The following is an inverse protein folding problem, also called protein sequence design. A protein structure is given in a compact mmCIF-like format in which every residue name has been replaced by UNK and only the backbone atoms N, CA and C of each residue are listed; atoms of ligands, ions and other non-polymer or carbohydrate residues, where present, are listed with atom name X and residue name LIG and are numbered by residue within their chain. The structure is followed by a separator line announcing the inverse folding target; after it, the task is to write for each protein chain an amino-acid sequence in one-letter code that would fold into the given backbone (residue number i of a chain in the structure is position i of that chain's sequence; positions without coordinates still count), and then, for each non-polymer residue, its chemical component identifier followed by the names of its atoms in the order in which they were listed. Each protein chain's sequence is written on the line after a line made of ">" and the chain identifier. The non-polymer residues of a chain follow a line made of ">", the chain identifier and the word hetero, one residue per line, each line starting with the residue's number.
data_IF_896932162694
#
_entry.id   IF_896932162694
#
_cell.length_a   1.000
_cell.length_b   1.000
_cell.length_c   1.000
_cell.angle_alpha   90.00
_cell.angle_beta   90.00
_cell.angle_gamma   90.00
#
_symmetry.space_group_name_H-M   'P 1'
#
loop_
_entity.id
_entity.type
_entity.pdbx_description
1 polymer ?
#
# COMPACT_ATOMS: atom_id res chain seq x y z
N UNK A 1 0.82 21.61 -32.92
CA UNK A 1 0.71 21.59 -32.22
C UNK A 1 0.36 21.50 -31.21
N UNK A 2 0.06 21.73 -30.95
CA UNK A 2 -0.96 22.26 -29.90
C UNK A 2 -1.74 20.89 -28.97
N UNK A 3 -1.91 19.97 -30.04
CA UNK A 3 -2.24 19.17 -29.79
C UNK A 3 -2.24 18.44 -28.36
N UNK A 4 -0.90 19.34 -27.71
CA UNK A 4 -0.79 18.81 -26.40
C UNK A 4 -1.72 19.06 -25.48
N UNK A 5 -2.47 19.77 -25.76
CA UNK A 5 -3.46 20.27 -24.94
C UNK A 5 -4.03 19.13 -24.23
N UNK A 6 -4.36 18.22 -25.21
CA UNK A 6 -5.74 17.45 -25.18
C UNK A 6 -4.88 16.19 -24.26
N UNK A 7 -3.58 16.31 -24.28
CA UNK A 7 -2.97 15.19 -22.99
C UNK A 7 -3.25 15.81 -21.44
N UNK A 8 -4.03 17.03 -21.50
CA UNK A 8 -3.82 17.41 -19.98
C UNK A 8 -4.72 16.79 -19.39
N UNK A 9 -4.90 16.21 -18.00
CA UNK A 9 -5.70 15.54 -17.36
C UNK A 9 -6.60 16.66 -17.07
N UNK A 10 -7.98 16.56 -17.10
CA UNK A 10 -8.88 17.36 -16.56
C UNK A 10 -8.80 17.17 -14.96
N UNK A 11 -9.38 18.04 -14.43
CA UNK A 11 -9.11 18.41 -13.36
C UNK A 11 -10.56 17.39 -12.89
N UNK A 12 -11.11 16.85 -13.06
CA UNK A 12 -11.90 15.88 -12.66
C UNK A 12 -11.40 14.34 -13.15
N UNK A 13 -10.46 14.41 -13.47
CA UNK A 13 -9.64 12.81 -13.55
C UNK A 13 -8.86 12.34 -12.44
N UNK A 14 -9.59 10.53 -12.80
CA UNK A 14 -9.39 10.26 -11.94
C UNK A 14 -7.83 9.64 -11.45
N UNK A 15 -7.40 9.21 -10.54
CA UNK A 15 -5.86 8.47 -11.16
C UNK A 15 -5.84 6.81 -11.93
N UNK A 16 -7.25 6.28 -11.61
CA UNK A 16 -7.09 5.38 -12.07
C UNK A 16 -6.94 5.70 -13.73
N UNK A 17 -7.51 6.90 -14.08
CA UNK A 17 -7.25 7.31 -15.92
C UNK A 17 -6.14 7.64 -15.99
N UNK A 18 -5.17 8.33 -15.14
CA UNK A 18 -4.14 8.84 -15.43
C UNK A 18 -2.69 8.09 -15.22
N UNK A 19 -2.79 7.12 -14.41
CA UNK A 19 -1.80 6.54 -14.55
C UNK A 19 -1.65 5.05 -15.41
N UNK A 20 -0.45 5.16 -15.39
CA UNK A 20 -0.23 3.70 -16.29
C UNK A 20 -0.68 2.05 -15.72
N UNK A 21 -1.37 1.62 -16.16
CA UNK A 21 -2.24 0.60 -15.95
C UNK A 21 -1.15 -0.55 -15.86
N UNK A 22 -0.15 -0.23 -16.56
CA UNK A 22 0.72 -1.35 -16.70
C UNK A 22 1.87 -1.84 -15.72
N UNK A 23 2.19 -0.61 -14.43
CA UNK A 23 2.70 -0.27 -13.69
C UNK A 23 2.12 -1.26 -12.51
N UNK A 24 3.40 -1.68 -12.16
CA UNK A 24 3.27 -2.68 -10.66
C UNK A 24 2.52 -2.48 -9.76
N UNK A 25 2.45 -1.25 -9.15
CA UNK A 25 2.13 -1.04 -7.94
C UNK A 25 0.33 -0.55 -8.34
N UNK A 26 -0.13 -0.39 -9.69
CA UNK A 26 -1.31 -0.26 -10.24
C UNK A 26 -1.96 -1.90 -10.07
N UNK A 27 -1.58 -2.88 -10.62
CA UNK A 27 -1.52 -4.42 -10.91
C UNK A 27 -1.49 -4.68 -9.63
N UNK A 28 -0.94 -4.59 -8.45
CA UNK A 28 -0.47 -5.05 -7.84
C UNK A 28 -1.91 -4.40 -6.64
N UNK A 29 -2.38 -3.16 -6.56
CA UNK A 29 -3.28 -2.46 -6.30
C UNK A 29 -4.89 -3.38 -6.84
N UNK A 30 -4.78 -3.66 -7.40
CA UNK A 30 -6.05 -4.63 -8.06
C UNK A 30 -6.21 -5.77 -7.86
N UNK A 31 -5.27 -6.28 -7.52
CA UNK A 31 -5.36 -7.28 -6.98
C UNK A 31 -5.46 -8.36 -5.67
N UNK A 32 -4.99 -7.02 -4.87
CA UNK A 32 -5.00 -7.09 -3.32
C UNK A 32 -6.59 -7.42 -2.91
N UNK A 33 -6.96 -8.09 -1.92
CA UNK A 33 -8.23 -8.04 -1.51
C UNK A 33 -8.38 -7.11 -0.60
N UNK A 34 -8.52 -5.72 -0.75
CA UNK A 34 -8.39 -5.05 0.31
C UNK A 34 -9.72 -5.12 1.48
N UNK A 35 -10.89 -5.81 0.72
CA UNK A 35 -12.11 -5.93 1.72
C UNK A 35 -11.25 -6.84 2.69
N UNK A 36 -11.09 -8.12 2.90
CA UNK A 36 -10.28 -9.23 3.72
C UNK A 36 -9.41 -7.97 4.86
N UNK A 37 -8.98 -6.86 4.60
CA UNK A 37 -8.34 -6.36 5.95
C UNK A 37 -9.23 -5.49 6.28
N UNK A 38 -10.42 -4.73 5.57
CA UNK A 38 -11.44 -4.16 6.46
C UNK A 38 -12.32 -5.17 6.96
N UNK A 39 -12.70 -6.03 6.77
CA UNK A 39 -13.49 -7.17 7.35
C UNK A 39 -12.65 -7.21 8.80
N UNK A 40 -11.29 -7.84 8.88
CA UNK A 40 -10.60 -8.35 9.63
C UNK A 40 -10.28 -6.97 10.86
N UNK A 41 -10.16 -5.79 10.56
CA UNK A 41 -9.30 -4.75 11.54
C UNK A 41 -10.82 -4.00 11.89
N UNK A 42 -11.93 -3.77 11.12
CA UNK A 42 -12.61 -2.56 11.64
C UNK A 42 -13.65 -2.97 12.50
N UNK A 43 -13.35 -4.16 12.97
CA UNK A 43 -14.09 -4.89 14.78
C UNK A 43 -13.18 -4.21 15.61
N UNK A 44 -11.83 -3.98 15.26
CA UNK A 44 -10.83 -3.36 16.61
C UNK A 44 -11.19 -1.78 16.70
N UNK A 45 -11.96 -1.42 15.71
CA UNK A 45 -11.95 -0.05 16.06
C UNK A 45 -13.17 0.05 17.31
N UNK A 46 -14.16 -0.49 16.35
CA UNK A 46 -15.44 -0.46 16.82
C UNK A 46 -15.14 -0.95 18.62
N UNK A 47 -14.43 -1.40 19.16
CA UNK A 47 -14.14 -1.72 20.44
C UNK A 47 -13.89 -0.99 21.24
N UNK A 48 -12.68 -0.01 20.82
CA UNK A 48 -12.43 1.16 21.28
C UNK A 48 -13.65 2.01 21.23
N UNK A 49 -14.32 2.37 20.88
CA UNK A 49 -15.24 3.21 21.02
C UNK A 49 -14.75 4.55 19.60
N UNK A 50 -13.84 3.90 19.31
CA UNK A 50 -13.21 5.31 18.47
C UNK A 50 -13.48 4.55 16.98
N UNK A 51 -13.73 5.57 16.23
CA UNK A 51 -13.37 5.24 14.68
C UNK A 51 -12.68 5.41 14.09
N UNK A 52 -12.06 4.98 13.11
CA UNK A 52 -10.72 4.89 12.74
C UNK A 52 -10.23 6.37 11.99
N UNK A 53 -9.46 7.11 12.73
CA UNK A 53 -8.87 8.61 11.97
C UNK A 53 -8.76 8.16 10.90
N UNK A 54 -8.32 6.92 10.29
CA UNK A 54 -7.27 7.23 8.51
C UNK A 54 -8.23 6.01 8.19
N UNK A 55 -8.94 5.74 6.59
CA UNK A 55 -9.31 4.61 6.29
C UNK A 55 -8.54 3.59 6.86
N UNK A 56 -8.81 2.09 6.91
CA UNK A 56 -8.13 1.21 7.07
C UNK A 56 -7.65 0.70 5.63
N UNK A 57 -8.03 0.50 4.49
CA UNK A 57 -6.88 0.88 3.59
C UNK A 57 -6.04 1.67 3.37
N UNK A 58 -5.83 2.69 3.58
CA UNK A 58 -5.15 3.71 3.41
C UNK A 58 -3.59 2.76 4.65
N UNK A 59 -4.16 2.85 5.51
CA UNK A 59 -2.85 1.95 6.65
C UNK A 59 -2.50 0.83 6.19
N UNK A 60 -3.37 -0.01 5.79
CA UNK A 60 -2.72 -1.16 5.21
C UNK A 60 -1.80 -1.13 4.09
N UNK A 61 -2.49 -0.22 3.44
CA UNK A 61 -1.45 0.22 2.13
C UNK A 61 0.04 0.89 2.38
N UNK A 62 -0.07 1.54 3.27
CA UNK A 62 1.00 2.43 3.80
C UNK A 62 2.15 0.86 4.33
N UNK A 63 1.51 -0.35 5.12
CA UNK A 63 2.45 -0.89 5.14
C UNK A 63 3.00 -1.48 4.10
N UNK A 64 2.33 -2.14 2.89
CA UNK A 64 2.69 -3.23 2.18
C UNK A 64 3.80 -1.84 1.01
N UNK A 65 3.50 -0.59 1.40
CA UNK A 65 4.90 -0.04 0.44
C UNK A 65 5.72 0.36 1.12
N UNK A 66 5.42 0.62 2.65
CA UNK A 66 7.15 0.82 3.24
C UNK A 66 7.76 -0.79 3.25
N UNK A 67 7.07 -2.21 3.40
CA UNK A 67 7.71 -3.24 2.79
C UNK A 67 8.56 -3.83 1.50
N UNK A 68 7.65 -3.00 0.63
CA UNK A 68 7.94 -2.90 -0.72
C UNK A 68 8.91 -1.89 -1.20
N UNK A 69 9.01 -1.25 -0.20
CA UNK A 69 9.79 0.06 -1.46
C UNK A 69 11.17 -0.03 0.01
N UNK A 70 11.12 -0.49 1.31
CA UNK A 70 12.18 -0.85 2.50
C UNK A 70 12.02 0.59 2.73
N UNK A 71 11.10 1.35 3.34
CA UNK A 71 11.34 2.93 3.71
C UNK A 71 10.93 2.58 5.31
N UNK A 72 11.61 3.69 6.00
CA UNK A 72 11.19 4.09 6.99
C UNK A 72 9.83 4.71 7.51
N UNK A 73 9.07 4.63 8.02
CA UNK A 73 8.01 5.40 8.35
C UNK A 73 7.25 6.88 7.91
N UNK A 74 8.74 7.81 7.96
CA UNK A 74 8.77 9.19 7.81
C UNK A 74 8.87 9.32 6.46
N UNK A 75 9.64 8.25 5.87
CA UNK A 75 10.25 8.62 4.45
C UNK A 75 8.90 8.37 3.79
N UNK A 76 7.82 7.46 4.19
CA UNK A 76 6.86 6.63 3.54
C UNK A 76 5.82 8.13 3.23
N UNK A 77 5.50 8.59 4.25
CA UNK A 77 4.95 9.67 4.43
C UNK A 77 5.02 10.71 3.58
N UNK A 78 6.29 11.01 3.57
CA UNK A 78 6.85 12.10 2.50
C UNK A 78 6.75 11.61 0.82
N UNK A 79 7.49 10.77 0.90
CA UNK A 79 6.81 9.89 -0.33
C UNK A 79 5.92 9.94 -1.12
N UNK A 80 4.83 9.65 -0.25
CA UNK A 80 3.47 9.44 -0.60
C UNK A 80 2.94 10.38 -1.22
N UNK A 81 3.15 11.62 -0.50
CA UNK A 81 2.74 13.21 -0.83
C UNK A 81 2.77 13.32 -2.20
N UNK A 82 4.32 12.84 -2.93
CA UNK A 82 4.76 12.68 -4.13
C UNK A 82 4.28 11.83 -5.14
N UNK A 83 3.55 10.73 -5.23
CA UNK A 83 3.73 9.47 -5.51
C UNK A 83 2.42 8.90 -6.11
N UNK A 84 2.01 9.52 -7.26
CA UNK A 84 0.52 9.12 -7.50
C UNK A 84 0.34 7.63 -7.56
N UNK A 85 1.32 6.77 -7.42
CA UNK A 85 0.80 5.49 -7.66
C UNK A 85 0.54 5.12 -6.60
N UNK A 86 1.57 5.51 -5.16
CA UNK A 86 1.56 5.25 -4.14
C UNK A 86 -0.27 5.36 -3.31
N UNK A 87 -0.41 6.75 -3.99
CA UNK A 87 -1.90 7.01 -3.76
C UNK A 87 -2.66 6.29 -4.05
N UNK A 88 -2.62 5.87 -5.68
CA UNK A 88 -3.55 4.92 -5.72
C UNK A 88 -3.61 3.40 -5.29
N UNK A 89 -2.53 2.99 -4.90
CA UNK A 89 -2.35 1.76 -4.08
C UNK A 89 -3.22 1.80 -2.49
N UNK A 90 -3.32 3.27 -2.23
CA UNK A 90 -3.74 3.58 -0.65
C UNK A 90 -5.54 3.61 -1.28
N UNK A 91 -6.05 3.77 -2.51
CA UNK A 91 -6.88 3.83 -2.87
C UNK A 91 -7.91 4.91 -2.80
N UNK A 92 -6.97 6.46 -3.10
CA UNK A 92 -6.77 7.82 -3.15
C UNK A 92 -7.94 7.69 -4.96
N UNK A 93 -8.64 8.57 -5.17
CA UNK A 93 -9.60 8.43 -6.25
C UNK A 93 -9.16 9.50 -6.92
N UNK A 94 -8.67 10.96 -6.42
CA UNK A 94 -7.56 12.01 -6.83
C UNK A 94 -6.28 12.16 -6.21
N UNK A 95 -5.35 12.87 -6.83
CA UNK A 95 -4.29 13.31 -6.40
C UNK A 95 -4.51 14.36 -5.42
N UNK A 96 -3.51 13.76 -3.80
CA UNK A 96 -3.64 14.63 -3.26
C UNK A 96 -2.38 15.30 -2.76
N UNK A 97 -1.67 16.37 -2.34
CA UNK A 97 -0.15 16.65 -2.37
C UNK A 97 0.00 16.89 -0.97
N UNK A 98 -0.64 16.58 0.04
CA UNK A 98 -0.63 16.81 1.55
C UNK A 98 -0.02 14.86 1.96
N UNK A 99 0.46 14.99 3.09
CA UNK A 99 0.57 13.71 3.42
C UNK A 99 -0.25 13.06 3.91
N UNK A 100 -0.30 11.85 4.03
CA UNK A 100 -1.71 11.35 4.36
C UNK A 100 -2.01 10.92 5.59
N UNK A 101 -0.86 10.83 6.92
CA UNK A 101 -1.45 10.88 8.48
C UNK A 101 0.04 11.27 8.50
N UNK A 102 0.16 11.48 10.14
CA UNK A 102 1.50 11.07 10.60
C UNK A 102 2.55 9.98 10.76
N UNK A 103 3.75 10.54 10.68
CA UNK A 103 4.31 9.05 10.73
C UNK A 103 3.70 7.69 12.24
N UNK A 104 3.52 8.55 13.46
CA UNK A 104 3.01 8.10 14.46
C UNK A 104 1.82 7.32 14.15
N UNK A 105 1.07 7.52 13.67
CA UNK A 105 -0.14 7.67 12.84
C UNK A 105 0.16 5.47 12.55
N UNK A 106 1.09 5.38 12.12
CA UNK A 106 1.36 4.19 11.24
C UNK A 106 1.89 3.06 12.43
N UNK A 107 2.83 3.68 13.97
CA UNK A 107 2.71 3.04 14.83
C UNK A 107 1.56 2.41 15.36
N UNK A 108 0.64 3.21 15.98
CA UNK A 108 -0.44 2.85 16.38
C UNK A 108 -0.99 1.88 15.81
N UNK A 109 -1.36 2.34 14.64
CA UNK A 109 -2.18 1.48 13.94
C UNK A 109 -1.51 -0.55 13.66
N UNK A 110 -0.30 -0.05 13.86
CA UNK A 110 0.89 -1.90 13.13
C UNK A 110 0.22 -2.05 15.41
N UNK A 111 0.48 -1.70 15.95
CA UNK A 111 -0.04 -1.81 17.44
C UNK A 111 -1.16 -2.25 17.54
N UNK A 112 -2.46 -1.82 16.99
CA UNK A 112 -3.72 -1.99 16.83
C UNK A 112 -4.37 -3.24 16.10
N UNK A 113 -3.33 -3.41 15.05
CA UNK A 113 -3.79 -5.00 14.64
C UNK A 113 -2.91 -5.89 15.11
N UNK A 114 -1.88 -5.73 15.68
CA UNK A 114 -1.08 -6.96 16.35
C UNK A 114 0.03 -7.66 15.19
N UNK A 115 0.52 -8.47 16.27
CA UNK A 115 0.92 -9.51 15.15
C UNK A 115 0.48 -9.98 14.30
N UNK A 116 -1.06 -10.57 14.87
CA UNK A 116 -1.78 -11.55 13.58
C UNK A 116 -2.54 -10.20 12.50
N UNK A 117 -2.63 -8.93 12.62
CA UNK A 117 -2.87 -8.39 11.62
C UNK A 117 -1.82 -8.07 10.36
N UNK A 118 -0.63 -7.70 11.12
CA UNK A 118 0.63 -7.80 10.11
C UNK A 118 0.69 -8.77 9.36
N UNK A 119 0.66 -10.26 10.02
CA UNK A 119 0.95 -11.55 9.31
C UNK A 119 -0.49 -11.27 7.94
N UNK A 120 -1.39 -11.16 8.59
CA UNK A 120 -2.58 -11.41 7.84
C UNK A 120 -2.09 -10.40 6.16
N UNK A 121 -1.81 -9.01 6.48
CA UNK A 121 -1.63 -8.28 5.77
C UNK A 121 -0.63 -8.58 4.60
N UNK A 122 0.57 -9.43 5.56
CA UNK A 122 1.63 -9.57 4.45
C UNK A 122 1.47 -10.85 3.67
N UNK A 123 0.59 -11.96 4.19
CA UNK A 123 0.44 -12.82 3.74
C UNK A 123 -0.43 -12.52 2.36
N UNK A 124 -1.45 -11.94 2.36
CA UNK A 124 -2.25 -11.48 1.33
C UNK A 124 -1.26 -11.10 0.01
N UNK A 125 -0.11 -10.03 0.53
CA UNK A 125 0.63 -9.45 -0.55
C UNK A 125 1.49 -10.84 -1.21
N UNK A 126 1.46 -11.54 -0.36
CA UNK A 126 2.69 -12.89 -1.01
C UNK A 126 1.90 -13.54 -1.78
N UNK A 127 0.14 -13.75 -1.32
CA UNK A 127 -0.49 -14.84 -1.75
C UNK A 127 -0.96 -14.35 -3.59
N UNK A 128 -1.20 -12.69 -3.35
CA UNK A 128 -1.46 -12.32 -4.75
C UNK A 128 -0.26 -12.13 -5.82
N UNK A 129 1.07 -11.99 -5.22
CA UNK A 129 2.49 -12.10 -6.07
C UNK A 129 2.76 -13.60 -6.27
N UNK A 130 2.41 -14.28 -5.95
CA UNK A 130 2.43 -16.26 -6.03
C UNK A 130 1.39 -16.22 -7.25
N UNK A 131 0.22 -15.83 -6.80
CA UNK A 131 -0.68 -16.48 -7.47
C UNK A 131 -0.58 -16.12 -8.98
N UNK A 132 0.30 -14.91 -9.89
CA UNK A 132 0.93 -14.91 -10.92
C UNK A 132 1.79 -15.14 -11.06
N UNK A 133 2.51 -15.84 -10.61
CA UNK A 133 3.90 -16.51 -10.95
C UNK A 133 3.39 -18.06 -10.21
N UNK A 134 2.42 -18.81 -10.36
CA UNK A 134 2.40 -20.22 -9.92
C UNK A 134 3.65 -20.45 -10.33
N UNK A 135 3.57 -20.62 -11.93
CA UNK A 135 5.10 -21.31 -12.19
C UNK A 135 6.16 -21.25 -12.02
N UNK A 136 6.06 -19.93 -11.41
CA UNK A 136 8.26 -19.57 -11.13
C UNK A 136 8.25 -19.87 -9.76
N UNK A 137 8.06 -19.62 -9.11
CA UNK A 137 8.79 -20.01 -7.66
C UNK A 137 9.61 -18.74 -7.62
N UNK A 138 9.75 -18.18 -8.13
CA UNK A 138 10.74 -16.85 -7.71
C UNK A 138 10.85 -16.37 -6.60
N UNK A 139 9.39 -16.32 -6.27
CA UNK A 139 8.75 -15.43 -5.51
C UNK A 139 9.98 -15.49 -4.03
N UNK A 140 10.11 -17.00 -3.99
CA UNK A 140 10.67 -17.78 -3.38
C UNK A 140 12.06 -16.89 -2.85
N UNK A 141 12.82 -16.50 -3.88
CA UNK A 141 13.38 -15.23 -3.73
C UNK A 141 13.46 -13.96 -3.49
N UNK A 142 12.40 -13.55 -3.63
CA UNK A 142 12.04 -12.63 -3.15
C UNK A 142 12.37 -12.31 -1.61
N UNK A 143 11.63 -13.68 -1.32
CA UNK A 143 11.44 -13.80 0.59
C UNK A 143 12.80 -14.01 0.86
N UNK A 144 13.35 -14.79 0.18
CA UNK A 144 14.72 -14.36 0.37
C UNK A 144 15.33 -13.42 0.41
N UNK A 145 15.78 -13.01 -0.16
CA UNK A 145 16.35 -11.87 -0.14
C UNK A 145 16.19 -11.03 0.76
N UNK A 146 15.09 -11.06 1.30
CA UNK A 146 14.67 -10.20 2.72
C UNK A 146 15.59 -10.95 3.47
N UNK A 147 15.20 -12.26 3.47
CA UNK A 147 16.18 -12.55 5.21
C UNK A 147 17.17 -12.70 4.90
N UNK A 148 17.95 -12.92 3.90
CA UNK A 148 19.61 -12.63 3.40
C UNK A 148 20.07 -11.07 4.17
N UNK A 149 19.53 -10.34 4.01
CA UNK A 149 19.96 -9.17 4.50
C UNK A 149 20.02 -9.05 5.74
N UNK A 150 19.20 -9.78 6.47
CA UNK A 150 19.45 -9.70 7.65
C UNK A 150 20.54 -10.58 8.59
N UNK A 151 20.63 -11.30 8.14
CA UNK A 151 21.42 -12.27 7.99
C UNK A 151 23.05 -11.72 8.45
N UNK A 152 23.08 -11.13 6.77
CA UNK A 152 24.48 -10.75 6.80
C UNK A 152 24.76 -9.70 7.99
N UNK A 153 24.02 -9.50 8.57
CA UNK A 153 24.57 -8.35 9.85
C UNK A 153 25.47 -8.80 10.54
N UNK A 154 25.58 -9.34 10.55
CA UNK A 154 26.60 -9.65 11.58
C UNK A 154 27.15 -9.85 12.08
#
# INVERSE_FOLDING_TARGET
>A
MIKKTNNIPSLFSSLSDMLNQSHPLYQLADKIDWEKFETAFQPLYCQDNGRPGKPIRLMCGMLILKHLRNLSDESLVEQWSENAYYQYFCGMQEFTPSVPCASSELVHFRKRIGEEGIELIFQESIRVNNGDDEDHHHDTAFIDSTVQEKNITY
#
